data_IF_803451764143
#
_entry.id   IF_803451764143
#
_cell.length_a   1.000
_cell.length_b   1.000
_cell.length_c   1.000
_cell.angle_alpha   90.00
_cell.angle_beta   90.00
_cell.angle_gamma   90.00
#
_symmetry.space_group_name_H-M   'P 1'
#
loop_
_entity.id
_entity.type
_entity.pdbx_description
1 polymer ?
#
# COMPACT_ATOMS: atom_id res chain seq x y z
N UNK A 1 -11.48 11.26 -7.25
CA UNK A 1 -10.87 10.88 -5.90
C UNK A 1 -10.44 9.68 -6.72
N UNK A 2 -8.75 9.67 -6.61
CA UNK A 2 -7.73 8.72 -7.15
C UNK A 2 -7.04 8.82 -5.87
N UNK A 3 -6.20 7.51 -6.29
CA UNK A 3 -5.26 6.30 -5.25
C UNK A 3 -4.27 7.52 -5.61
N UNK A 4 -3.17 7.33 -4.27
CA UNK A 4 -1.97 7.79 -4.35
C UNK A 4 -0.66 6.83 -4.03
N UNK A 5 0.55 7.25 -4.44
CA UNK A 5 1.77 6.28 -4.06
C UNK A 5 2.50 7.12 -2.89
N UNK A 6 2.65 6.16 -2.12
CA UNK A 6 3.63 7.63 -1.34
C UNK A 6 4.84 7.07 -1.15
N UNK A 7 5.83 7.63 0.13
CA UNK A 7 7.29 7.44 -0.16
C UNK A 7 7.51 6.25 0.51
N UNK A 8 6.86 4.64 0.73
CA UNK A 8 7.02 3.85 0.71
C UNK A 8 7.36 2.71 0.11
N UNK A 9 7.42 3.78 -1.14
CA UNK A 9 7.62 2.81 -2.51
C UNK A 9 8.96 2.46 -3.18
N UNK A 10 9.07 1.48 -2.91
CA UNK A 10 10.86 0.93 -3.44
C UNK A 10 11.17 1.10 -4.69
N UNK A 11 10.05 1.69 -5.61
CA UNK A 11 10.53 1.37 -7.33
C UNK A 11 10.33 0.13 -7.92
N UNK A 12 10.16 -1.03 -7.35
CA UNK A 12 9.76 -2.05 -8.21
C UNK A 12 9.49 -2.45 -9.07
N UNK A 13 8.90 -1.35 -10.08
CA UNK A 13 8.11 -1.66 -11.24
C UNK A 13 6.59 -2.72 -11.34
N UNK A 14 6.34 -3.05 -10.60
CA UNK A 14 5.36 -4.15 -10.71
C UNK A 14 3.91 -3.36 -10.88
N UNK A 15 3.65 -2.22 -10.72
CA UNK A 15 2.13 -1.62 -10.37
C UNK A 15 2.28 -0.86 -11.67
N UNK A 16 2.85 -0.52 -12.35
CA UNK A 16 3.23 0.75 -13.70
C UNK A 16 2.15 -0.20 -14.86
N UNK A 17 2.61 -1.82 -15.00
CA UNK A 17 2.11 -2.44 -15.88
C UNK A 17 0.95 -2.79 -16.10
N UNK A 18 0.05 -3.03 -14.74
CA UNK A 18 -0.88 -3.75 -14.09
C UNK A 18 -2.50 -2.13 -13.84
N UNK A 19 -2.22 -0.99 -14.40
CA UNK A 19 -2.72 -0.05 -14.19
C UNK A 19 -3.69 -0.27 -15.44
N UNK A 20 -5.29 -0.69 -15.65
CA UNK A 20 -5.56 -0.30 -17.02
C UNK A 20 -5.83 1.01 -17.59
N UNK A 21 -5.91 2.11 -16.97
CA UNK A 21 -5.90 3.44 -17.62
C UNK A 21 -4.40 4.16 -17.19
N UNK A 22 -3.22 2.99 -17.28
CA UNK A 22 -2.28 4.05 -17.75
C UNK A 22 -1.38 5.30 -16.97
N UNK A 23 -2.70 5.20 -15.63
CA UNK A 23 -2.33 6.65 -15.03
C UNK A 23 -1.15 6.07 -13.87
N UNK A 24 -0.13 5.19 -13.53
CA UNK A 24 0.93 5.15 -12.72
C UNK A 24 1.84 5.37 -13.70
N UNK A 25 2.78 6.19 -13.04
CA UNK A 25 4.11 6.43 -14.18
C UNK A 25 5.48 6.72 -13.42
N UNK A 26 6.87 6.53 -14.02
CA UNK A 26 7.90 6.18 -12.95
C UNK A 26 8.24 8.21 -12.92
N UNK A 27 8.52 8.07 -11.49
CA UNK A 27 9.10 9.88 -11.31
C UNK A 27 9.75 9.54 -9.85
N UNK A 28 10.33 10.85 -9.50
CA UNK A 28 11.41 10.85 -8.24
C UNK A 28 10.83 11.91 -7.34
N UNK A 29 10.85 11.40 -6.13
CA UNK A 29 11.70 9.63 -5.61
C UNK A 29 11.07 8.61 -5.65
N UNK A 30 9.57 8.59 -5.76
CA UNK A 30 8.56 7.50 -6.36
C UNK A 30 8.11 7.30 -7.64
N UNK A 31 7.69 6.21 -8.01
CA UNK A 31 6.29 6.00 -8.76
C UNK A 31 5.07 7.22 -8.46
N UNK A 32 4.41 7.81 -9.45
CA UNK A 32 3.22 8.36 -9.07
C UNK A 32 1.86 8.20 -9.56
N UNK A 33 1.24 8.49 -9.55
CA UNK A 33 -0.55 8.32 -10.36
C UNK A 33 -0.71 9.53 -10.56
N UNK A 34 -1.34 9.49 -12.36
CA UNK A 34 -1.95 10.19 -12.85
C UNK A 34 -3.78 10.72 -12.24
N UNK A 35 -3.92 11.80 -11.03
CA UNK A 35 -5.04 11.60 -10.42
C UNK A 35 -6.20 11.67 -12.01
N UNK A 36 -5.78 12.02 -12.93
CA UNK A 36 -7.13 12.39 -14.45
C UNK A 36 -7.14 11.25 -14.75
N UNK A 37 -6.57 10.38 -14.34
CA UNK A 37 -6.69 8.91 -15.32
C UNK A 37 -6.89 7.70 -14.23
N UNK A 38 -6.65 8.11 -12.96
CA UNK A 38 -7.24 6.87 -11.75
C UNK A 38 -8.36 6.80 -11.41
N UNK A 39 -9.24 5.46 -11.90
CA UNK A 39 -10.48 5.32 -11.78
C UNK A 39 -10.23 4.25 -10.64
N UNK A 40 -9.77 3.98 -9.69
CA UNK A 40 -9.71 3.03 -9.07
C UNK A 40 -9.64 1.37 -8.87
N UNK A 41 -9.63 1.24 -10.56
CA UNK A 41 -9.88 0.13 -11.25
C UNK A 41 -11.18 0.26 -11.25
N UNK A 42 -12.13 0.87 -11.04
CA UNK A 42 -13.71 1.06 -11.65
C UNK A 42 -14.41 0.56 -12.89
N UNK A 43 -14.85 -0.11 -13.12
CA UNK A 43 -15.50 -0.63 -14.50
C UNK A 43 -14.45 -2.18 -15.53
N UNK A 44 -13.02 -1.91 -14.29
CA UNK A 44 -12.44 -2.87 -15.34
C UNK A 44 -11.99 -4.09 -13.81
N UNK A 45 -11.97 -3.69 -13.38
CA UNK A 45 -11.72 -4.75 -11.90
C UNK A 45 -12.17 -4.51 -10.66
N UNK A 46 -12.77 -5.33 -9.76
CA UNK A 46 -13.62 -5.23 -8.42
C UNK A 46 -11.73 -4.69 -7.23
N UNK A 47 -10.82 -4.88 -7.41
CA UNK A 47 -9.74 -4.42 -6.86
C UNK A 47 -8.95 -4.07 -7.28
N UNK A 48 -8.40 -2.71 -6.95
CA UNK A 48 -7.20 -1.95 -7.01
C UNK A 48 -5.92 -2.89 -7.45
N UNK A 49 -5.48 -2.93 -8.88
CA UNK A 49 -4.52 -3.64 -9.27
C UNK A 49 -3.58 -3.71 -8.58
N UNK A 50 -2.43 -2.08 -8.67
CA UNK A 50 -1.61 -1.97 -8.30
C UNK A 50 -1.50 -2.03 -6.51
N UNK A 51 -2.63 -1.29 -5.68
CA UNK A 51 -2.10 -2.28 -4.51
C UNK A 51 -1.93 -3.60 -4.30
N UNK A 52 -3.13 -4.12 -5.22
CA UNK A 52 -2.76 -5.90 -4.71
C UNK A 52 -1.34 -6.41 -5.46
N UNK A 53 -0.73 -5.89 -6.13
CA UNK A 53 0.68 -6.62 -7.07
C UNK A 53 1.61 -5.41 -5.45
N UNK A 54 1.49 -4.84 -4.84
CA UNK A 54 2.42 -3.84 -4.21
C UNK A 54 3.55 -4.95 -3.11
N UNK A 55 4.61 -4.92 -3.55
CA UNK A 55 4.98 -5.81 -2.34
C UNK A 55 5.50 -5.05 -0.94
N UNK A 56 5.13 -3.90 -0.94
CA UNK A 56 4.93 -3.03 0.59
C UNK A 56 3.75 -2.46 0.94
N UNK A 57 3.01 -2.51 2.00
CA UNK A 57 1.98 -2.63 2.70
C UNK A 57 1.84 -0.84 2.95
N UNK A 58 0.86 -0.59 2.53
CA UNK A 58 0.68 0.91 3.10
C UNK A 58 1.28 2.09 2.02
N UNK A 59 1.90 1.19 1.04
CA UNK A 59 2.30 2.35 0.17
C UNK A 59 1.86 2.90 -0.87
N UNK A 60 0.40 2.66 -0.64
CA UNK A 60 -0.63 2.85 -1.94
C UNK A 60 -1.91 2.88 -0.86
N UNK A 61 -2.45 4.59 -0.92
CA UNK A 61 -3.52 5.04 -0.08
C UNK A 61 -4.72 5.89 -0.93
N UNK A 62 -5.77 5.44 -0.26
CA UNK A 62 -6.83 6.68 -1.35
C UNK A 62 -6.54 7.94 -0.71
N UNK A 63 -7.65 8.61 -1.30
CA UNK A 63 -7.62 10.33 -0.90
C UNK A 63 -7.99 10.27 0.59
N UNK A 64 -8.08 9.79 1.24
CA UNK A 64 -8.33 10.11 3.05
C UNK A 64 -6.86 9.45 4.24
N UNK A 65 -6.06 8.84 2.80
CA UNK A 65 -4.68 8.16 3.44
C UNK A 65 -4.98 7.11 4.08
N UNK A 66 -5.63 6.32 3.91
CA UNK A 66 -6.07 5.00 4.09
C UNK A 66 -5.06 3.84 3.52
N UNK A 67 -4.78 3.10 3.79
CA UNK A 67 -3.87 2.06 3.14
C UNK A 67 -4.80 1.26 2.28
N UNK A 68 -4.84 0.51 1.41
CA UNK A 68 -5.48 -0.18 0.22
C UNK A 68 -4.95 -1.63 0.68
N UNK A 69 -3.24 -1.58 0.85
CA UNK A 69 -3.09 -3.11 1.69
C UNK A 69 -2.77 -2.53 3.04
N UNK A 70 -3.27 -3.07 3.82
CA UNK A 70 -2.92 -2.56 5.31
C UNK A 70 -1.57 -3.29 6.18
N UNK A 71 -1.08 -3.00 6.99
CA UNK A 71 -0.44 -3.81 7.47
C UNK A 71 -0.82 -4.99 8.33
N UNK A 72 -0.09 -6.17 7.58
CA UNK A 72 -0.60 -7.87 7.79
C UNK A 72 -1.22 -8.11 6.95
N UNK A 73 -2.09 -7.69 5.48
CA UNK A 73 -2.74 -7.97 4.40
C UNK A 73 -1.58 -9.11 3.25
N UNK A 74 -0.67 -9.30 3.14
CA UNK A 74 0.30 -9.49 2.70
C UNK A 74 0.67 -11.21 3.18
N UNK A 75 0.86 -10.81 4.61
CA UNK A 75 1.48 -12.01 5.64
C UNK A 75 -0.24 -13.13 5.67
N UNK A 76 -1.20 -12.64 5.21
CA UNK A 76 -2.78 -13.34 5.97
C UNK A 76 -2.69 -13.13 7.23
N UNK A 77 -1.63 -12.42 8.48
CA UNK A 77 -1.97 -12.76 9.86
C UNK A 77 -2.69 -11.22 9.90
N UNK A 78 -3.88 -12.04 10.72
CA UNK A 78 -4.71 -11.23 11.73
C UNK A 78 -4.44 -9.70 12.09
N UNK A 79 -4.93 -8.70 11.85
CA UNK A 79 -4.61 -7.54 12.37
C UNK A 79 -4.14 -7.49 14.05
N UNK A 80 -5.32 -8.77 14.65
CA UNK A 80 -5.20 -8.66 16.09
C UNK A 80 -3.83 -9.27 16.62
N UNK A 81 -3.33 -9.95 15.91
CA UNK A 81 -2.03 -10.61 16.05
C UNK A 81 -1.07 -9.99 15.70
N UNK A 82 -1.23 -9.17 14.95
CA UNK A 82 -0.26 -8.23 14.73
C UNK A 82 -0.06 -6.61 15.68
N UNK A 83 -1.27 -6.76 16.73
CA UNK A 83 -1.93 -5.69 17.07
C UNK A 83 -0.59 -6.22 18.72
N UNK A 84 -1.03 -7.75 18.97
CA UNK A 84 -0.21 -8.59 20.02
C UNK A 84 1.34 -8.39 19.88
N UNK A 85 1.58 -8.54 18.78
CA UNK A 85 3.08 -8.51 18.54
C UNK A 85 3.74 -7.09 18.34
N UNK A 86 3.26 -6.34 18.27
CA UNK A 86 3.44 -4.69 18.11
C UNK A 86 3.64 -4.40 19.92
N UNK A 87 2.45 -4.91 20.33
CA UNK A 87 2.24 -4.70 21.83
C UNK A 87 3.44 -5.35 22.70
N UNK A 88 3.68 -6.34 21.74
CA UNK A 88 4.82 -7.37 22.68
C UNK A 88 6.61 -6.53 22.67
N UNK A 89 6.34 -5.99 21.57
CA UNK A 89 8.24 -5.29 21.54
C UNK A 89 7.86 -4.27 22.39
N UNK A 90 6.72 -3.52 22.58
CA UNK A 90 6.68 -2.44 24.25
C UNK A 90 7.06 -3.14 25.16
N UNK A 91 6.59 -4.10 25.19
CA UNK A 91 6.90 -4.81 26.50
C UNK A 91 8.34 -5.32 27.15
N UNK A 92 9.04 -5.29 26.50
CA UNK A 92 10.45 -5.72 26.80
C UNK A 92 11.57 -4.89 27.24
N UNK A 93 11.38 -4.13 26.94
CA UNK A 93 12.08 -2.87 27.59
C UNK A 93 12.22 -2.61 29.35
N UNK A 94 11.26 -3.33 29.87
CA UNK A 94 10.72 -3.14 31.08
C UNK A 94 10.97 -4.51 31.71
N UNK A 95 12.17 -5.27 31.76
CA UNK A 95 12.61 -6.08 32.35
C UNK A 95 14.43 -5.90 32.50
N UNK A 96 15.26 -5.06 32.75
CA UNK A 96 16.07 -5.37 33.74
C UNK A 96 16.54 -4.33 35.31
N UNK A 97 15.75 -5.37 36.22
CA UNK A 97 16.33 -4.84 37.49
C UNK A 97 16.17 -6.22 38.04
#
# INVERSE_FOLDING_TARGET
MALEINDLCVNCWACEPLCPNKAIYSAAPHFEIDPDKCTECAGDFADAQCAAICPIEGAIVDELGDALNPPGSLTGIPLQLLAEAAGSAAGTAAKTS
#
